data_IF_987476082811
#
_entry.id   IF_987476082811
#
_cell.length_a   1.000
_cell.length_b   1.000
_cell.length_c   1.000
_cell.angle_alpha   90.00
_cell.angle_beta   90.00
_cell.angle_gamma   90.00
#
_symmetry.space_group_name_H-M   'P 1'
#
loop_
_entity.id
_entity.type
_entity.pdbx_description
1 polymer ?
#
# COMPACT_ATOMS: atom_id res chain seq x y z
N UNK A 1 21.57 -2.23 -22.05
CA UNK A 1 21.42 -3.65 -22.02
C UNK A 1 20.47 -3.86 -21.14
N UNK A 2 19.77 -4.89 -22.00
CA UNK A 2 18.45 -4.83 -21.22
C UNK A 2 18.53 -5.67 -19.99
N UNK A 3 18.16 -5.12 -18.62
CA UNK A 3 18.03 -6.11 -17.72
C UNK A 3 17.07 -7.45 -17.82
N UNK A 4 17.44 -8.24 -17.23
CA UNK A 4 16.47 -9.52 -17.57
C UNK A 4 15.35 -9.61 -16.70
N UNK A 5 15.48 -9.31 -15.82
CA UNK A 5 14.64 -9.74 -14.66
C UNK A 5 13.69 -8.27 -13.59
N UNK A 6 13.64 -7.36 -14.56
CA UNK A 6 12.63 -5.84 -14.01
C UNK A 6 11.43 -6.51 -13.58
N UNK A 7 11.09 -5.80 -12.47
CA UNK A 7 9.75 -5.83 -11.73
C UNK A 7 8.72 -5.57 -12.64
N UNK A 8 7.84 -6.22 -13.36
CA UNK A 8 6.80 -5.72 -14.00
C UNK A 8 6.00 -4.54 -13.38
N UNK A 9 5.82 -3.68 -14.32
CA UNK A 9 4.64 -2.24 -13.48
C UNK A 9 3.23 -3.01 -13.44
N UNK A 10 2.77 -2.89 -12.43
CA UNK A 10 1.66 -3.07 -12.41
C UNK A 10 0.38 -2.37 -12.94
N UNK A 11 -0.85 -2.41 -12.56
CA UNK A 11 -1.95 -2.05 -13.10
C UNK A 11 -1.92 -0.70 -12.55
N UNK A 12 -2.40 0.53 -12.83
CA UNK A 12 -3.21 2.09 -11.84
C UNK A 12 -4.17 1.36 -11.69
N UNK A 13 -3.80 1.40 -10.08
CA UNK A 13 -5.10 1.30 -8.74
C UNK A 13 -6.38 1.72 -8.94
N UNK A 14 -6.14 3.13 -9.99
CA UNK A 14 -7.78 3.46 -10.29
C UNK A 14 -8.84 2.47 -11.29
N UNK A 15 -7.90 1.69 -12.06
CA UNK A 15 -8.53 1.14 -12.72
C UNK A 15 -8.85 -0.20 -12.02
N UNK A 16 -8.36 -0.78 -10.24
CA UNK A 16 -9.05 -1.67 -9.22
C UNK A 16 -9.93 -1.06 -8.81
N UNK A 17 -10.03 0.55 -8.47
CA UNK A 17 -10.91 1.66 -8.19
C UNK A 17 -12.22 1.19 -8.65
N UNK A 18 -12.07 1.59 -10.01
CA UNK A 18 -13.17 1.29 -10.67
C UNK A 18 -14.63 0.41 -11.11
N UNK A 19 -13.39 -0.87 -10.49
CA UNK A 19 -14.14 -1.80 -10.75
C UNK A 19 -15.12 -2.56 -9.28
N UNK A 20 -14.49 -1.25 -8.05
CA UNK A 20 -16.33 -1.20 -7.48
C UNK A 20 -15.85 -2.34 -5.71
N UNK A 21 -14.71 -3.04 -6.54
CA UNK A 21 -14.61 -4.24 -5.31
C UNK A 21 -13.70 -4.02 -4.55
N UNK A 22 -12.76 -3.06 -4.34
CA UNK A 22 -12.15 -2.67 -3.11
C UNK A 22 -12.83 -1.01 -2.69
N UNK A 23 -12.19 -0.43 -2.01
CA UNK A 23 -11.65 0.97 -1.61
C UNK A 23 -10.58 1.51 -0.70
N UNK A 24 -10.34 2.76 -1.34
CA UNK A 24 -9.04 2.97 -0.79
C UNK A 24 -9.62 3.60 0.91
N UNK A 25 -8.54 3.45 1.66
CA UNK A 25 -8.54 3.64 3.63
C UNK A 25 -7.32 4.80 3.40
N UNK A 26 -6.72 4.82 3.26
CA UNK A 26 -5.50 5.95 3.61
C UNK A 26 -6.08 6.98 4.50
N UNK A 27 -7.00 7.71 3.95
CA UNK A 27 -7.87 8.92 5.01
C UNK A 27 -8.17 8.30 6.52
N UNK A 28 -8.52 6.93 6.27
CA UNK A 28 -9.04 6.46 7.87
C UNK A 28 -7.41 6.25 9.04
N UNK A 29 -6.67 6.35 8.49
CA UNK A 29 -5.55 5.95 9.05
C UNK A 29 -4.39 7.07 9.19
N UNK A 30 -4.15 7.27 10.64
CA UNK A 30 -2.86 8.17 10.71
C UNK A 30 -1.50 7.56 9.91
N UNK A 31 -0.93 8.49 9.30
CA UNK A 31 0.32 7.98 8.69
C UNK A 31 1.69 8.52 9.58
N UNK A 32 2.79 8.21 9.84
CA UNK A 32 4.11 8.63 10.07
C UNK A 32 4.95 8.02 9.33
N UNK A 33 6.37 8.83 9.46
CA UNK A 33 7.84 8.17 8.33
C UNK A 33 8.54 8.33 9.64
N UNK A 34 9.84 7.45 9.53
CA UNK A 34 11.30 7.17 9.92
C UNK A 34 11.92 8.31 10.19
N UNK A 35 11.62 9.05 8.89
CA UNK A 35 12.84 10.72 8.82
C UNK A 35 11.88 11.23 7.39
N UNK A 36 11.57 12.34 7.55
CA UNK A 36 11.49 12.77 6.60
C UNK A 36 12.93 14.46 6.13
N UNK A 37 12.66 14.48 4.79
CA UNK A 37 13.83 16.60 4.69
C UNK A 37 12.50 16.93 4.69
N UNK A 38 12.75 18.50 5.21
CA UNK A 38 11.50 19.40 4.93
C UNK A 38 10.94 19.83 3.78
N UNK A 39 9.37 19.65 3.39
CA UNK A 39 9.07 19.67 2.14
C UNK A 39 8.66 18.10 1.35
N UNK A 40 9.12 17.25 1.95
CA UNK A 40 8.98 15.66 1.35
C UNK A 40 8.96 14.92 2.04
N UNK A 41 7.23 15.16 2.67
CA UNK A 41 6.93 14.15 3.87
C UNK A 41 5.90 13.29 3.38
N UNK A 42 4.60 13.09 4.60
CA UNK A 42 3.57 12.43 4.27
C UNK A 42 2.59 12.69 3.17
N UNK A 43 2.78 14.51 3.41
CA UNK A 43 1.79 14.98 2.50
C UNK A 43 2.05 14.42 0.97
N UNK A 44 3.68 14.57 0.76
CA UNK A 44 4.15 14.57 -0.58
C UNK A 44 3.61 12.56 -1.13
N UNK A 45 3.45 12.07 -0.34
CA UNK A 45 3.63 10.55 -0.40
C UNK A 45 1.94 10.34 -0.87
N UNK A 46 1.14 10.96 -0.60
CA UNK A 46 -0.06 11.09 -0.27
C UNK A 46 -1.12 11.82 -1.56
N UNK A 47 -0.63 13.00 -1.82
CA UNK A 47 -1.27 13.93 -2.67
C UNK A 47 -1.89 13.71 -3.89
N UNK A 48 -1.81 12.19 -4.53
CA UNK A 48 -2.05 11.72 -5.81
C UNK A 48 -1.58 11.94 -6.48
N UNK A 49 -0.03 13.09 -6.67
CA UNK A 49 0.96 13.46 -7.99
C UNK A 49 2.05 12.07 -7.75
N UNK A 50 2.47 11.90 -9.11
CA UNK A 50 3.57 10.98 -9.18
C UNK A 50 5.06 11.69 -9.29
N UNK A 51 4.77 13.15 -9.73
CA UNK A 51 5.96 13.79 -9.58
C UNK A 51 6.64 14.32 -8.25
N UNK A 52 5.92 14.28 -7.17
CA UNK A 52 6.68 14.69 -5.17
C UNK A 52 6.26 13.54 -5.04
N UNK A 53 7.44 13.14 -4.06
CA UNK A 53 7.83 12.13 -2.50
C UNK A 53 7.94 12.38 -2.00
N UNK A 54 8.12 11.53 -1.16
CA UNK A 54 8.92 11.34 0.32
C UNK A 54 10.21 11.12 -0.14
N UNK A 55 11.35 11.67 0.31
CA UNK A 55 12.49 11.89 0.85
C UNK A 55 12.80 11.11 2.49
N UNK A 56 13.50 10.09 2.78
CA UNK A 56 13.96 9.70 3.96
C UNK A 56 14.76 10.88 4.37
N UNK A 57 15.54 10.51 5.49
CA UNK A 57 16.53 11.46 5.88
C UNK A 57 17.20 10.57 7.20
N UNK A 58 17.96 9.49 7.31
CA UNK A 58 18.45 8.80 8.20
C UNK A 58 18.80 7.34 8.09
N UNK A 59 18.89 6.91 9.07
CA UNK A 59 19.35 5.13 8.96
C UNK A 59 18.57 4.35 8.43
N UNK A 60 19.01 3.32 7.90
CA UNK A 60 17.78 2.43 7.16
C UNK A 60 17.66 1.55 8.66
N UNK A 61 16.10 0.82 8.60
CA UNK A 61 15.52 0.96 7.33
C UNK A 61 14.86 2.06 7.79
N UNK A 62 14.50 2.68 6.64
CA UNK A 62 13.47 3.52 6.37
C UNK A 62 12.00 3.24 6.14
N UNK A 63 11.06 4.12 7.05
CA UNK A 63 9.97 3.32 8.14
C UNK A 63 8.51 4.24 6.94
N UNK A 64 7.41 3.63 6.58
CA UNK A 64 6.27 4.03 6.78
C UNK A 64 5.18 3.69 7.47
N UNK A 65 4.76 4.48 8.58
CA UNK A 65 3.74 3.61 9.50
C UNK A 65 1.99 4.02 9.27
N UNK A 66 1.43 3.15 8.89
CA UNK A 66 -0.02 3.36 9.06
C UNK A 66 -0.67 3.04 10.13
N UNK A 67 -1.75 3.41 10.69
CA UNK A 67 -2.16 3.46 11.91
C UNK A 67 -3.81 3.37 11.66
N UNK A 68 -4.44 2.22 11.66
CA UNK A 68 -5.73 2.35 11.97
C UNK A 68 -6.69 2.77 13.21
N UNK A 69 -7.77 3.22 13.11
CA UNK A 69 -8.58 3.28 14.63
C UNK A 69 -9.31 2.47 15.19
N UNK A 70 -9.57 1.66 14.27
CA UNK A 70 -10.15 0.32 14.40
C UNK A 70 -9.52 -0.75 13.57
N UNK A 71 -9.68 -2.07 14.29
CA UNK A 71 -8.68 -3.02 13.68
C UNK A 71 -9.73 -3.19 11.96
N UNK A 72 -8.89 -2.96 11.01
CA UNK A 72 -9.46 -3.06 9.71
C UNK A 72 -8.90 -3.94 8.49
N UNK A 73 -9.75 -4.49 8.14
CA UNK A 73 -9.73 -5.31 6.99
C UNK A 73 -8.85 -4.71 5.99
N UNK A 74 -7.40 -4.97 5.63
CA UNK A 74 -7.24 -4.43 4.70
C UNK A 74 -6.41 -6.04 3.75
N UNK A 75 -6.70 -5.49 2.15
CA UNK A 75 -6.47 -6.69 0.68
C UNK A 75 -5.38 -6.32 0.22
N UNK A 76 -4.82 -4.61 -0.47
CA UNK A 76 -3.93 -5.01 -1.15
C UNK A 76 -3.44 -3.82 -0.35
N UNK A 77 -2.00 -3.12 -0.46
CA UNK A 77 -0.75 -2.13 -0.25
C UNK A 77 -0.65 -2.13 -2.23
N UNK A 78 -0.74 -0.70 -2.43
CA UNK A 78 0.35 -0.10 -4.06
C UNK A 78 0.62 0.54 -3.51
N UNK A 79 2.42 0.72 -3.95
CA UNK A 79 3.86 1.66 -3.63
C UNK A 79 3.89 1.84 -5.27
N UNK A 80 4.18 2.87 -5.23
CA UNK A 80 5.00 3.58 -6.65
C UNK A 80 6.15 3.67 -6.43
N UNK A 81 7.08 3.03 -7.24
CA UNK A 81 8.48 3.63 -6.89
C UNK A 81 8.52 3.69 -8.96
N UNK A 82 9.95 4.05 -9.46
CA UNK A 82 10.52 4.76 -10.29
C UNK A 82 11.93 4.84 -10.75
N UNK A 83 12.36 3.34 -10.88
CA UNK A 83 13.83 3.56 -10.83
C UNK A 83 14.60 4.54 -12.21
N UNK A 84 14.11 4.92 -13.15
CA UNK A 84 14.39 5.39 -14.15
C UNK A 84 14.53 7.16 -13.70
N UNK A 85 13.36 7.74 -12.52
CA UNK A 85 13.73 8.69 -12.03
C UNK A 85 14.71 8.48 -10.70
N UNK A 86 14.46 7.74 -9.71
CA UNK A 86 14.90 7.45 -8.46
C UNK A 86 16.41 7.13 -8.74
N UNK A 87 16.30 6.35 -9.21
CA UNK A 87 17.55 5.57 -9.25
C UNK A 87 18.39 5.00 -8.12
N UNK A 88 19.13 5.94 -7.30
CA UNK A 88 19.67 4.66 -6.06
C UNK A 88 18.55 5.24 -4.86
N UNK A 89 17.87 5.86 -5.01
CA UNK A 89 17.13 5.97 -4.29
C UNK A 89 15.78 5.45 -4.44
N UNK A 90 15.71 4.32 -5.26
CA UNK A 90 15.14 3.46 -5.60
C UNK A 90 14.63 2.30 -4.77
N UNK A 91 13.88 1.87 -3.93
CA UNK A 91 13.82 1.17 -3.09
C UNK A 91 14.13 -0.48 -3.41
N UNK A 92 15.08 -1.25 -3.12
CA UNK A 92 15.38 -2.50 -3.89
C UNK A 92 14.77 -3.94 -2.89
N UNK A 93 14.46 -3.51 -1.62
CA UNK A 93 13.75 -4.46 -0.86
C UNK A 93 12.98 -4.12 0.05
N UNK A 94 11.71 -4.12 0.45
CA UNK A 94 10.89 -4.05 0.96
C UNK A 94 10.11 -4.85 1.66
N UNK A 95 10.29 -4.98 3.05
CA UNK A 95 9.32 -5.77 4.31
C UNK A 95 7.96 -4.93 4.80
N UNK A 96 6.74 -6.12 4.43
CA UNK A 96 5.46 -5.35 5.09
C UNK A 96 5.14 -6.01 6.28
N UNK A 97 5.05 -5.50 7.05
CA UNK A 97 4.59 -5.30 8.15
C UNK A 97 3.36 -5.64 9.10
N UNK A 98 2.74 -6.27 10.03
CA UNK A 98 1.28 -6.02 10.41
C UNK A 98 1.21 -6.28 11.80
N UNK A 99 0.54 -5.43 12.80
CA UNK A 99 0.28 -5.91 14.06
C UNK A 99 -0.70 -4.92 14.74
N UNK A 100 -0.55 -4.75 15.87
CA UNK A 100 -1.75 -4.06 16.75
C UNK A 100 -1.37 -2.65 17.65
N UNK A 101 0.33 -3.33 17.73
CA UNK A 101 0.91 -1.49 18.04
C UNK A 101 2.34 -2.14 17.76
N UNK A 102 3.31 -0.77 17.62
CA UNK A 102 4.52 -1.11 17.42
C UNK A 102 5.66 -2.30 17.93
N UNK A 103 5.47 -2.99 18.90
CA UNK A 103 6.10 -3.78 19.69
C UNK A 103 5.93 -5.10 18.75
N UNK A 104 4.59 -5.55 18.41
CA UNK A 104 3.97 -6.50 17.89
C UNK A 104 3.83 -6.79 16.22
N UNK A 105 4.78 -5.87 15.93
CA UNK A 105 4.80 -6.08 14.22
C UNK A 105 5.49 -7.56 13.75
N UNK A 106 4.35 -8.07 13.36
CA UNK A 106 5.28 -9.07 12.10
C UNK A 106 5.18 -9.32 10.78
N UNK A 107 6.11 -9.16 10.65
CA UNK A 107 6.61 -9.12 8.73
C UNK A 107 5.95 -10.09 8.21
N UNK A 108 4.38 -9.92 7.40
CA UNK A 108 3.87 -10.80 6.18
C UNK A 108 4.42 -11.10 5.02
N UNK A 109 5.19 -10.11 4.64
CA UNK A 109 5.85 -10.08 3.16
C UNK A 109 6.89 -9.67 2.92
N UNK A 110 7.76 -9.81 2.32
CA UNK A 110 8.87 -9.34 1.69
C UNK A 110 9.01 -9.31 0.07
N UNK A 111 9.66 -8.23 -0.22
CA UNK A 111 9.41 -7.47 -2.10
C UNK A 111 11.07 -7.82 -1.60
N UNK A 112 11.60 -8.44 -2.89
CA UNK A 112 12.81 -7.77 -4.08
C UNK A 112 12.34 -7.15 -5.50
N UNK A 113 12.45 -6.07 -5.42
CA UNK A 113 12.18 -5.11 -6.62
C UNK A 113 13.42 -4.95 -7.51
N UNK A 114 13.39 -5.21 -8.30
CA UNK A 114 14.80 -5.02 -9.57
C UNK A 114 14.07 -3.99 -9.95
N UNK A 115 14.30 -2.96 -10.75
CA UNK A 115 14.36 -1.39 -11.53
C UNK A 115 12.90 -1.30 -11.68
N UNK A 116 12.08 -1.55 -10.45
CA UNK A 116 10.56 -1.12 -10.63
C UNK A 116 10.44 0.36 -11.72
N UNK A 117 9.15 0.19 -12.33
CA UNK A 117 8.99 1.32 -12.89
C UNK A 117 7.70 1.91 -13.52
N UNK A 118 7.04 1.48 -12.09
CA UNK A 118 5.68 2.02 -12.03
C UNK A 118 4.79 1.21 -10.47
N UNK A 119 3.28 0.78 -10.61
CA UNK A 119 2.89 0.92 -9.42
C UNK A 119 3.02 -1.00 -9.40
N UNK A 120 3.20 -1.00 -8.14
CA UNK A 120 3.52 -2.13 -7.14
C UNK A 120 2.51 -2.63 -6.34
N UNK A 121 1.82 -3.75 -6.76
CA UNK A 121 1.01 -4.02 -6.07
C UNK A 121 0.98 -5.62 -5.22
N UNK A 122 1.02 -5.52 -3.27
CA UNK A 122 1.18 -6.02 -2.38
C UNK A 122 0.05 -6.53 -1.85
N UNK A 123 -0.46 -7.83 -2.25
CA UNK A 123 -1.56 -8.46 -1.36
C UNK A 123 -1.23 -8.61 0.08
N UNK A 124 -1.78 -8.36 0.52
CA UNK A 124 -2.26 -8.42 2.18
C UNK A 124 -3.15 -9.52 2.62
N UNK A 125 -2.70 -10.70 2.39
CA UNK A 125 -3.24 -12.17 2.53
C UNK A 125 -2.74 -12.90 3.74
N UNK A 126 -3.21 -13.26 4.36
CA UNK A 126 -2.81 -14.24 5.44
C UNK A 126 -2.91 -15.88 4.73
N UNK A 127 -2.24 -16.68 5.36
CA UNK A 127 -1.82 -18.23 4.84
C UNK A 127 -3.68 -18.59 4.18
N UNK A 128 -4.34 -18.41 4.78
CA UNK A 128 -5.97 -18.89 4.00
C UNK A 128 -5.89 -18.23 2.75
N UNK A 129 -5.51 -17.37 2.51
CA UNK A 129 -5.56 -16.40 1.08
C UNK A 129 -7.32 -15.84 1.46
N UNK A 130 -6.83 -15.19 3.01
CA UNK A 130 -7.98 -14.13 3.11
C UNK A 130 -7.29 -12.70 3.53
N UNK A 131 -7.91 -11.52 3.63
CA UNK A 131 -7.60 -10.18 3.77
C UNK A 131 -7.00 -10.30 5.23
N UNK A 132 -6.23 -9.47 5.24
CA UNK A 132 -5.89 -9.47 6.55
C UNK A 132 -6.77 -8.31 7.44
N UNK A 133 -6.46 -8.50 8.63
CA UNK A 133 -7.40 -7.70 9.92
C UNK A 133 -5.80 -7.19 11.26
N UNK A 134 -5.67 -5.92 10.82
CA UNK A 134 -5.32 -5.09 11.56
C UNK A 134 -5.10 -3.66 12.26
N UNK A 135 -4.92 -3.57 13.41
CA UNK A 135 -4.71 -1.93 13.20
C UNK A 135 -3.16 -1.14 12.82
N UNK A 136 -2.48 -2.21 12.31
CA UNK A 136 -1.16 -1.16 12.35
C UNK A 136 -0.56 -2.29 10.89
N UNK A 137 -0.14 -1.10 10.04
CA UNK A 137 0.52 -1.94 8.83
C UNK A 137 2.13 -1.27 9.05
N UNK A 138 3.10 -1.15 8.73
CA UNK A 138 4.21 -0.88 8.63
C UNK A 138 5.16 -1.12 7.45
N UNK A 139 6.05 -0.26 6.39
CA UNK A 139 6.46 -0.36 5.53
C UNK A 139 7.75 -0.04 5.82
N UNK A 140 8.59 -1.41 5.77
CA UNK A 140 10.12 -1.52 5.80
C UNK A 140 11.25 -1.09 4.58
N UNK A 141 11.25 0.01 4.06
CA UNK A 141 12.43 -0.15 3.18
C UNK A 141 13.80 -0.54 3.99
N UNK A 142 14.14 -1.68 3.69
CA UNK A 142 15.43 -2.45 4.29
C UNK A 142 16.55 -2.08 3.32
N UNK A 143 16.42 -1.83 2.09
CA UNK A 143 17.21 -1.75 0.89
C UNK A 143 16.98 -0.84 -0.31
N UNK A 144 18.20 0.13 -0.70
CA UNK A 144 17.78 0.54 -2.25
C UNK A 144 18.66 0.18 -3.56
N UNK A 145 18.56 0.45 -4.19
CA UNK A 145 19.57 0.14 -5.39
C UNK A 145 20.58 0.81 -5.31
N UNK A 146 21.55 0.55 -5.63
CA UNK A 146 23.23 0.67 -5.67
C UNK A 146 23.13 1.32 -4.19
N UNK A 147 23.12 0.27 -3.32
CA UNK A 147 23.46 0.94 -2.13
C UNK A 147 22.86 2.95 -1.92
N UNK A 148 21.88 2.91 -2.38
CA UNK A 148 21.83 4.68 -1.70
C UNK A 148 21.15 4.74 -0.41
N UNK A 149 21.75 5.65 0.29
CA UNK A 149 21.63 5.52 2.11
C UNK A 149 19.73 6.04 1.92
N UNK A 150 19.40 6.97 1.63
CA UNK A 150 17.86 7.85 1.28
C UNK A 150 17.23 6.81 0.37
N UNK A 151 15.61 6.90 0.44
CA UNK A 151 14.87 6.34 -0.40
C UNK A 151 13.55 7.46 -1.07
N UNK A 152 12.70 7.74 -1.95
CA UNK A 152 12.11 8.10 -2.61
C UNK A 152 10.65 7.08 -2.96
N UNK A 153 9.64 7.50 -2.28
CA UNK A 153 8.68 6.87 -2.58
C UNK A 153 7.12 7.76 -2.95
N UNK A 154 6.79 7.95 -3.54
CA UNK A 154 5.63 8.64 -4.57
C UNK A 154 4.61 8.66 -3.95
N UNK A 155 4.43 7.41 -4.24
CA UNK A 155 2.64 7.19 -4.02
C UNK A 155 2.82 6.05 -2.83
N UNK A 156 2.00 6.26 -2.05
CA UNK A 156 1.60 4.87 -1.61
C UNK A 156 -0.42 4.81 -1.26
N UNK A 157 -0.90 3.79 -1.46
CA UNK A 157 -2.62 3.67 -1.95
C UNK A 157 -2.31 2.45 -0.82
N UNK A 158 -3.62 2.48 0.30
CA UNK A 158 -4.10 1.11 0.77
C UNK A 158 -5.37 0.63 0.58
N UNK A 159 -5.86 -0.44 0.44
CA UNK A 159 -7.23 -0.89 -0.33
C UNK A 159 -7.78 -1.81 0.82
N UNK A 160 -8.91 -1.61 1.36
CA UNK A 160 -10.09 -2.53 2.11
C UNK A 160 -10.67 -3.14 0.59
N UNK A 161 -11.08 -4.61 1.33
CA UNK A 161 -12.25 -5.38 -0.17
C UNK A 161 -13.62 -4.05 0.62
N UNK A 162 -14.12 -3.97 -0.73
CA UNK A 162 -15.93 -3.50 -0.14
C UNK A 162 -16.25 -4.77 0.12
N UNK A 163 -16.94 -4.80 1.30
CA UNK A 163 -18.32 -5.46 1.26
C UNK A 163 -18.97 -5.62 0.52
N UNK A 164 -19.06 -6.38 -0.75
CA UNK A 164 -20.75 -6.72 -1.15
C UNK A 164 -21.81 -6.85 -0.08
N UNK A 165 -22.37 -5.92 0.34
CA UNK A 165 -23.54 -6.02 0.54
C UNK A 165 -24.21 -7.22 0.70
N UNK A 166 -23.81 -7.59 2.11
CA UNK A 166 -24.22 -8.37 2.60
C UNK A 166 -25.85 -8.45 2.76
N UNK A 167 -26.79 -8.68 2.06
CA UNK A 167 -28.60 -8.93 2.16
C UNK A 167 -28.40 -10.09 3.34
N UNK A 168 -27.99 -9.47 4.51
CA UNK A 168 -27.72 -11.00 5.65
C UNK A 168 -26.36 -12.07 5.36
N UNK A 169 -27.00 -13.20 5.98
CA UNK A 169 -26.35 -14.04 5.64
C UNK A 169 -26.31 -14.69 4.34
N UNK A 170 -26.72 -14.32 3.54
CA UNK A 170 -27.31 -14.30 2.06
C UNK A 170 -26.34 -14.11 0.76
N UNK A 171 -26.47 -15.19 -0.08
CA UNK A 171 -25.57 -14.35 -1.58
C UNK A 171 -26.40 -13.30 -2.29
N UNK A 172 -25.41 -12.73 -3.18
CA UNK A 172 -25.86 -11.69 -3.74
C UNK A 172 -27.01 -11.68 -4.38
N UNK A 173 -28.20 -10.82 -4.04
CA UNK A 173 -29.08 -10.60 -4.73
C UNK A 173 -28.83 -9.63 -6.37
N UNK A 174 -29.13 -9.66 -7.57
CA UNK A 174 -28.40 -8.95 -8.36
C UNK A 174 -29.69 -8.37 -8.86
N UNK A 175 -30.48 -8.69 -9.01
CA UNK A 175 -31.86 -7.98 -9.43
C UNK A 175 -32.39 -6.96 -9.19
N UNK A 176 -33.17 -5.70 -9.87
CA UNK A 176 -33.23 -4.72 -9.38
C UNK A 176 -34.66 -4.27 -8.22
N UNK A 177 -35.77 -5.27 -8.40
CA UNK A 177 -36.62 -5.73 -7.64
C UNK A 177 -35.79 -5.97 -6.14
N UNK A 178 -34.97 -6.57 -6.08
CA UNK A 178 -34.32 -6.83 -4.53
C UNK A 178 -33.30 -5.64 -4.20
N UNK A 179 -32.70 -4.95 -5.43
CA UNK A 179 -31.95 -4.02 -4.90
C UNK A 179 -33.06 -2.74 -4.45
N UNK A 180 -33.86 -2.64 -5.04
CA UNK A 180 -34.88 -1.29 -4.76
C UNK A 180 -35.48 -1.52 -3.36
N UNK A 181 -35.55 -2.53 -2.72
CA UNK A 181 -36.26 -2.77 -0.99
C UNK A 181 -35.07 -2.66 -0.32
N UNK A 182 -33.69 -2.70 -0.73
CA UNK A 182 -32.36 -3.14 -0.06
C UNK A 182 -32.31 -2.05 1.03
N UNK A 183 -32.89 -1.01 1.16
CA UNK A 183 -31.89 -0.10 1.92
C UNK A 183 -33.64 1.47 1.79
N UNK A 184 -33.41 1.77 3.20
CA UNK A 184 -34.18 3.03 3.49
C UNK A 184 -33.29 4.30 3.16
N UNK A 185 -33.30 5.09 2.37
CA UNK A 185 -32.39 5.86 2.60
C UNK A 185 -32.97 7.10 2.40
#
# INVERSE_FOLDING_TARGET
MTTPNKTPPGADPKQLERTGTVREIGSQAVWSLSSCKPGFGVDQLRDDNLETYWQSDGSQPHLVNIQFRRKTTVKTLCIYADYKSDESYTPSKISVRVGNNFHNLQEIRQLELVEPSGWIHVPLTDTHKKPIRTFMIQIAVLANHQNGRDTHMRQIKVYTPVEESSIGKFPRCTTIDFMMYRSIR
#
